data_IF_942158659458
#
_entry.id   IF_942158659458
#
_cell.length_a   1.000
_cell.length_b   1.000
_cell.length_c   1.000
_cell.angle_alpha   90.00
_cell.angle_beta   90.00
_cell.angle_gamma   90.00
#
_symmetry.space_group_name_H-M   'P 1'
#
loop_
_entity.id
_entity.type
_entity.pdbx_description
1 polymer ?
#
# COMPACT_ATOMS: atom_id res chain seq x y z
N UNK A 1 20.79 12.96 -12.65
CA UNK A 1 21.33 12.48 -10.96
C UNK A 1 19.74 12.88 -10.36
N UNK A 2 19.20 11.89 -9.22
CA UNK A 2 18.28 12.24 -8.37
C UNK A 2 19.09 12.90 -7.52
N UNK A 3 18.75 14.44 -7.20
CA UNK A 3 19.06 15.15 -5.93
C UNK A 3 19.20 14.82 -4.64
N UNK A 4 20.23 13.80 -4.25
CA UNK A 4 20.39 13.42 -3.08
C UNK A 4 20.72 13.71 -1.71
N UNK A 5 20.39 14.74 -1.86
CA UNK A 5 20.89 16.14 -0.98
C UNK A 5 19.16 16.34 0.16
N UNK A 6 18.23 15.77 -0.27
CA UNK A 6 16.88 16.04 0.62
C UNK A 6 16.09 14.98 0.84
N UNK A 7 17.04 14.88 2.47
CA UNK A 7 16.66 13.22 3.40
C UNK A 7 15.01 13.40 3.31
N UNK A 8 14.34 13.03 3.08
CA UNK A 8 12.41 12.94 3.06
C UNK A 8 12.31 12.21 4.63
N UNK A 9 10.80 12.37 4.97
CA UNK A 9 10.30 11.74 6.42
C UNK A 9 9.24 11.07 5.20
N UNK A 10 9.08 9.78 5.55
CA UNK A 10 8.05 8.71 4.70
C UNK A 10 7.73 8.14 6.14
N UNK A 11 5.90 8.48 6.47
CA UNK A 11 5.47 7.37 7.07
C UNK A 11 4.54 6.26 5.89
N UNK A 12 4.95 4.72 7.02
CA UNK A 12 4.48 3.82 6.01
C UNK A 12 3.40 3.50 7.14
N UNK A 13 2.46 3.43 7.16
CA UNK A 13 1.14 3.02 7.97
C UNK A 13 1.59 1.13 7.68
N UNK A 14 1.21 0.25 8.63
CA UNK A 14 1.41 -1.14 8.90
C UNK A 14 2.64 -1.73 7.63
N UNK A 15 4.02 -1.05 7.87
CA UNK A 15 5.04 -0.94 6.97
C UNK A 15 5.98 -2.28 7.81
N UNK A 16 5.77 -2.97 8.60
CA UNK A 16 6.66 -4.26 9.25
C UNK A 16 6.82 -5.56 8.40
N UNK A 17 5.61 -5.66 7.25
CA UNK A 17 5.70 -6.77 6.43
C UNK A 17 4.92 -6.68 5.04
N UNK A 18 5.14 -7.41 3.99
CA UNK A 18 4.71 -7.29 2.98
C UNK A 18 5.51 -6.23 2.09
N UNK A 19 4.02 -5.36 1.00
CA UNK A 19 4.40 -3.86 0.53
C UNK A 19 4.85 -3.09 1.26
N UNK A 20 4.65 -2.96 2.13
CA UNK A 20 4.93 -1.71 3.35
C UNK A 20 6.42 -1.48 3.83
N UNK A 21 6.85 -2.95 4.20
CA UNK A 21 8.10 -3.51 4.41
C UNK A 21 8.96 -3.51 2.99
N UNK A 22 9.00 -3.62 2.24
CA UNK A 22 9.95 -3.58 1.04
C UNK A 22 9.49 -2.06 0.42
N UNK A 23 8.67 -1.64 0.74
CA UNK A 23 8.87 0.29 0.67
C UNK A 23 9.14 1.10 1.64
N UNK A 24 9.26 0.49 2.50
CA UNK A 24 10.30 0.98 3.82
C UNK A 24 12.02 1.11 2.78
N UNK A 25 12.00 -0.37 3.19
CA UNK A 25 13.09 -1.03 2.45
C UNK A 25 14.13 0.20 1.11
N UNK A 26 13.07 0.38 -0.09
CA UNK A 26 12.82 1.17 -1.06
C UNK A 26 13.61 2.75 -0.93
N UNK A 27 12.80 3.29 0.22
CA UNK A 27 13.16 4.94 0.87
C UNK A 27 14.23 5.02 1.52
N UNK A 28 14.59 3.46 2.14
CA UNK A 28 15.96 4.19 2.95
C UNK A 28 17.01 3.44 2.49
N UNK A 29 17.16 3.19 1.24
CA UNK A 29 18.03 2.84 0.29
C UNK A 29 18.25 3.90 -0.03
N UNK A 30 17.75 4.72 -0.50
CA UNK A 30 17.73 6.33 -0.78
C UNK A 30 17.88 7.38 0.19
N UNK A 31 18.26 7.06 1.10
CA UNK A 31 18.56 7.91 2.45
C UNK A 31 17.51 8.68 3.03
N UNK A 32 16.24 8.14 2.54
CA UNK A 32 15.08 8.73 3.60
C UNK A 32 14.83 8.14 4.62
N UNK A 33 13.93 8.77 5.59
CA UNK A 33 13.66 8.77 6.83
C UNK A 33 12.64 8.08 7.16
N UNK A 34 12.36 6.62 7.37
CA UNK A 34 11.19 5.99 7.45
C UNK A 34 10.71 6.25 8.75
N UNK A 35 9.23 6.96 8.60
CA UNK A 35 8.31 6.37 9.80
C UNK A 35 7.31 5.04 9.69
N UNK A 36 7.50 4.03 10.53
CA UNK A 36 6.69 2.77 10.42
C UNK A 36 5.91 2.43 11.02
N UNK A 37 4.11 2.66 11.28
CA UNK A 37 3.25 2.15 12.34
C UNK A 37 3.30 0.08 11.92
N UNK A 38 2.78 -0.22 12.91
CA UNK A 38 2.36 -1.51 12.93
C UNK A 38 1.18 -2.14 14.29
N UNK A 39 0.37 -2.64 13.74
CA UNK A 39 -0.44 -3.15 15.16
C UNK A 39 0.01 -4.29 15.70
N UNK A 40 -1.19 -4.63 16.98
CA UNK A 40 -0.68 -4.94 18.25
C UNK A 40 -0.03 -6.86 17.17
N UNK A 41 1.05 -7.51 18.08
CA UNK A 41 1.77 -8.53 18.12
C UNK A 41 2.12 -8.35 16.69
N UNK A 42 2.49 -7.63 15.59
CA UNK A 42 2.90 -8.20 14.80
C UNK A 42 4.01 -8.13 14.24
N UNK A 43 5.41 -7.98 15.01
CA UNK A 43 6.01 -8.59 14.86
C UNK A 43 7.34 -8.36 16.49
N UNK A 44 8.38 -8.75 16.39
CA UNK A 44 9.46 -8.29 17.28
C UNK A 44 10.23 -7.03 16.41
N UNK A 45 10.32 -6.36 17.49
CA UNK A 45 10.78 -4.63 16.97
C UNK A 45 12.29 -4.73 16.70
N UNK A 46 12.72 -5.86 17.40
CA UNK A 46 14.61 -6.31 17.25
C UNK A 46 14.86 -6.94 15.95
N UNK A 47 14.05 -7.52 15.40
CA UNK A 47 14.54 -9.00 14.44
C UNK A 47 13.76 -7.56 13.24
N UNK A 48 13.06 -6.98 12.98
CA UNK A 48 12.90 -6.04 12.33
C UNK A 48 14.07 -5.10 11.95
N UNK A 49 14.58 -4.49 12.81
CA UNK A 49 15.09 -3.82 12.90
C UNK A 49 17.00 -4.42 12.77
N UNK A 50 17.21 -5.77 13.17
CA UNK A 50 18.33 -6.26 12.62
C UNK A 50 17.91 -6.46 10.50
N UNK A 51 16.79 -6.64 9.94
CA UNK A 51 16.73 -6.60 8.50
C UNK A 51 17.73 -5.38 7.94
N UNK A 52 16.67 -4.07 9.16
CA UNK A 52 17.49 -2.86 8.44
C UNK A 52 19.17 -3.09 8.36
N UNK A 53 19.17 -3.23 9.81
CA UNK A 53 20.85 -3.37 9.53
C UNK A 53 21.85 -4.51 8.63
N UNK A 54 21.11 -5.60 8.92
CA UNK A 54 21.70 -6.62 7.68
C UNK A 54 21.95 -5.69 6.33
N UNK A 55 21.03 -4.80 5.53
CA UNK A 55 20.70 -4.40 4.30
C UNK A 55 21.76 -3.05 4.78
N UNK A 56 22.22 -2.84 5.58
CA UNK A 56 22.97 -1.57 6.13
C UNK A 56 22.20 -0.20 5.61
N UNK A 57 21.15 -0.44 6.21
CA UNK A 57 20.19 0.84 5.82
C UNK A 57 20.08 1.88 6.73
N UNK A 58 19.81 3.04 7.80
CA UNK A 58 19.32 3.18 8.27
C UNK A 58 17.75 3.04 8.58
N UNK A 59 18.09 3.25 10.75
CA UNK A 59 17.03 2.26 11.03
C UNK A 59 15.52 3.04 11.34
N UNK A 60 14.70 2.40 10.86
CA UNK A 60 13.39 3.39 11.05
C UNK A 60 12.73 3.64 11.87
N UNK A 61 12.07 4.82 12.27
CA UNK A 61 11.57 5.23 13.71
C UNK A 61 10.02 3.82 13.53
N UNK A 62 10.39 3.16 14.55
CA UNK A 62 8.74 2.46 14.71
C UNK A 62 7.82 2.89 15.80
N UNK A 63 6.95 2.93 15.29
CA UNK A 63 6.01 3.33 16.36
C UNK A 63 4.39 1.95 16.47
N UNK A 64 3.96 1.50 17.72
CA UNK A 64 2.85 0.95 17.77
C UNK A 64 1.44 1.90 17.93
N UNK A 65 0.64 1.87 16.83
CA UNK A 65 -0.35 2.45 16.69
C UNK A 65 -1.16 1.74 15.48
N UNK A 66 -2.47 2.05 16.11
CA UNK A 66 -3.63 1.71 15.60
C UNK A 66 -4.59 2.83 14.04
N UNK A 67 -4.74 2.17 13.63
CA UNK A 67 -4.79 3.32 12.61
C UNK A 67 -6.17 4.04 12.44
N UNK A 68 -7.27 3.17 13.48
CA UNK A 68 -8.68 4.02 14.19
C UNK A 68 -8.63 4.76 15.11
N UNK A 69 -7.46 4.95 15.95
CA UNK A 69 -7.23 5.22 17.12
C UNK A 69 -7.01 6.42 16.91
N UNK A 70 -7.67 7.11 18.21
CA UNK A 70 -7.57 8.81 17.68
C UNK A 70 -5.98 9.09 18.69
N UNK A 71 -6.09 8.66 19.72
CA UNK A 71 -5.11 8.94 20.96
C UNK A 71 -3.44 8.65 20.21
N UNK A 72 -3.36 7.16 19.57
CA UNK A 72 -2.72 6.56 19.03
C UNK A 72 -1.94 7.45 17.30
N UNK A 73 -2.94 7.89 16.86
CA UNK A 73 -2.54 8.83 15.54
C UNK A 73 -1.96 9.86 16.32
N UNK A 74 -2.80 10.94 17.11
CA UNK A 74 -1.88 12.10 17.73
C UNK A 74 -0.77 11.93 18.55
N UNK A 75 -0.30 10.97 19.28
CA UNK A 75 0.40 10.40 19.89
C UNK A 75 1.60 10.41 18.84
N UNK A 76 1.35 9.78 17.31
CA UNK A 76 2.22 9.77 16.36
C UNK A 76 2.79 10.92 15.62
N UNK A 77 1.93 11.16 15.61
CA UNK A 77 1.96 12.60 14.94
C UNK A 77 3.03 13.39 16.13
N UNK A 78 2.49 13.80 16.72
CA UNK A 78 3.59 14.69 18.16
C UNK A 78 4.79 14.27 17.87
N UNK A 79 5.20 12.83 18.39
CA UNK A 79 6.66 12.21 17.38
C UNK A 79 7.25 12.63 17.14
N UNK A 80 6.71 12.16 15.74
CA UNK A 80 7.24 12.78 14.41
C UNK A 80 7.47 14.11 14.63
N UNK A 81 6.46 15.11 15.29
CA UNK A 81 6.79 16.57 15.48
C UNK A 81 8.35 16.49 15.96
N UNK A 82 7.92 15.97 16.62
CA UNK A 82 9.41 16.48 17.53
C UNK A 82 10.91 15.70 17.36
N UNK A 83 10.74 14.94 16.54
CA UNK A 83 11.58 13.96 15.74
C UNK A 83 12.29 14.25 14.83
N UNK A 84 11.20 14.61 13.74
CA UNK A 84 11.18 14.89 12.39
C UNK A 84 11.21 16.32 11.86
N UNK A 85 9.86 17.37 12.47
CA UNK A 85 9.54 18.34 12.15
C UNK A 85 8.48 17.74 11.56
N UNK A 86 7.97 17.22 10.44
CA UNK A 86 6.79 17.00 9.65
C UNK A 86 7.03 15.28 8.69
N UNK A 87 6.15 15.21 7.72
CA UNK A 87 5.84 14.03 7.28
C UNK A 87 5.91 14.75 5.72
N UNK A 88 6.93 14.38 4.42
CA UNK A 88 7.05 14.58 3.01
C UNK A 88 5.91 13.41 2.40
N UNK A 89 5.93 12.50 2.47
CA UNK A 89 5.81 11.45 1.63
C UNK A 89 4.73 10.77 2.51
N UNK A 90 3.40 10.46 2.73
CA UNK A 90 2.69 9.04 3.40
C UNK A 90 2.04 8.25 2.05
N UNK A 91 2.64 6.62 3.01
CA UNK A 91 1.85 5.67 2.16
C UNK A 91 0.70 4.92 3.12
N UNK A 92 -0.28 5.45 2.31
CA UNK A 92 -1.34 4.41 2.87
C UNK A 92 -1.83 2.95 2.46
N UNK A 93 -1.15 2.51 3.91
CA UNK A 93 -1.15 0.87 3.56
C UNK A 93 -1.89 -0.08 4.10
N UNK A 94 -2.61 0.23 5.23
CA UNK A 94 -3.30 -0.97 6.54
C UNK A 94 -4.18 -1.34 4.87
N UNK A 95 -4.94 -2.04 5.36
CA UNK A 95 -6.07 -2.84 4.53
C UNK A 95 -7.29 -3.73 5.47
N UNK A 96 -7.53 -3.63 5.91
CA UNK A 96 -8.42 -4.75 6.31
C UNK A 96 -9.78 -5.19 5.97
N UNK A 97 -10.29 -6.66 6.08
CA UNK A 97 -11.71 -6.83 5.10
C UNK A 97 -11.93 -8.03 5.52
N UNK A 98 -12.91 -8.38 5.95
CA UNK A 98 -13.76 -9.21 6.26
C UNK A 98 -13.69 -10.19 5.42
N UNK A 99 -13.58 -11.32 5.70
CA UNK A 99 -13.70 -12.41 4.40
C UNK A 99 -15.04 -12.55 4.29
N UNK A 100 -15.57 -12.71 2.60
CA UNK A 100 -16.89 -13.25 2.36
C UNK A 100 -17.15 -14.61 1.56
N UNK A 101 -17.74 -15.12 2.53
CA UNK A 101 -17.72 -16.67 1.24
C UNK A 101 -19.41 -16.85 0.78
N UNK A 102 -20.41 -16.28 1.48
CA UNK A 102 -21.41 -16.32 0.70
C UNK A 102 -22.31 -14.71 1.03
N UNK A 103 -23.66 -14.65 0.49
CA UNK A 103 -24.12 -13.55 0.96
C UNK A 103 -24.68 -13.30 2.66
N UNK A 104 -24.80 -14.16 3.37
CA UNK A 104 -25.35 -14.63 4.43
C UNK A 104 -24.01 -13.98 5.47
N UNK A 105 -22.84 -13.81 4.94
CA UNK A 105 -21.69 -13.02 5.54
C UNK A 105 -21.54 -11.43 5.75
N UNK A 106 -22.24 -10.92 4.57
CA UNK A 106 -22.79 -9.59 4.28
C UNK A 106 -23.14 -8.90 5.82
N UNK A 107 -22.34 -7.85 6.02
CA UNK A 107 -22.91 -7.43 7.20
C UNK A 107 -22.74 -6.02 7.26
N UNK A 108 -23.70 -4.95 7.72
CA UNK A 108 -23.11 -3.68 7.61
C UNK A 108 -21.98 -3.26 8.65
N UNK A 109 -21.77 -3.82 9.95
CA UNK A 109 -20.83 -3.77 10.41
C UNK A 109 -19.54 -4.16 9.91
N UNK A 110 -19.29 -5.16 9.63
CA UNK A 110 -18.11 -5.72 8.66
C UNK A 110 -17.76 -4.78 7.27
N UNK A 111 -18.55 -3.93 6.68
CA UNK A 111 -18.35 -3.44 5.77
C UNK A 111 -17.84 -1.68 6.15
N UNK A 112 -18.66 -1.20 7.10
CA UNK A 112 -18.01 -0.12 7.38
C UNK A 112 -16.46 -0.17 8.25
N UNK A 113 -16.54 -1.00 9.65
CA UNK A 113 -14.95 -1.39 9.40
C UNK A 113 -14.05 -1.97 8.69
N UNK A 114 -14.46 -2.10 7.27
CA UNK A 114 -13.42 -2.48 6.34
C UNK A 114 -13.10 -0.74 5.90
N UNK A 115 -13.94 -0.14 5.70
CA UNK A 115 -13.76 1.70 5.41
C UNK A 115 -13.06 1.83 6.30
N UNK A 116 -13.52 2.23 7.46
CA UNK A 116 -12.96 2.57 8.64
C UNK A 116 -11.31 2.63 8.41
N UNK A 117 -10.71 0.81 8.30
CA UNK A 117 -9.30 0.51 8.50
C UNK A 117 -8.36 1.11 7.02
N UNK A 118 -9.03 0.89 6.20
CA UNK A 118 -9.05 0.58 4.94
C UNK A 118 -8.58 2.23 3.52
N UNK A 119 -10.06 2.90 4.03
CA UNK A 119 -10.09 4.35 3.86
C UNK A 119 -9.70 5.03 4.15
N UNK A 120 -10.77 5.62 5.32
CA UNK A 120 -10.51 6.75 6.26
C UNK A 120 -8.95 6.84 6.47
N UNK A 121 -7.90 6.11 6.67
CA UNK A 121 -6.78 6.81 7.73
C UNK A 121 -6.13 7.75 6.17
N UNK A 122 -6.50 7.41 5.02
CA UNK A 122 -5.27 8.05 4.07
C UNK A 122 -6.19 9.81 4.28
N UNK A 123 -7.57 9.89 4.10
CA UNK A 123 -7.67 11.15 4.85
C UNK A 123 -7.32 11.98 5.86
N UNK A 124 -7.57 11.16 7.33
CA UNK A 124 -7.60 11.50 8.39
C UNK A 124 -6.40 11.78 8.79
N UNK A 125 -5.27 10.51 8.39
CA UNK A 125 -3.88 11.26 8.69
C UNK A 125 -3.41 12.40 7.86
N UNK A 126 -3.63 12.04 6.72
CA UNK A 126 -3.18 13.95 5.74
C UNK A 126 -3.84 14.70 6.23
N UNK A 127 -5.54 15.24 6.86
CA UNK A 127 -5.50 16.42 7.80
C UNK A 127 -5.17 16.16 8.81
N UNK A 128 -4.59 15.85 10.00
CA UNK A 128 -3.85 15.27 11.40
C UNK A 128 -2.44 16.40 10.99
N UNK A 129 -1.58 15.60 9.92
CA UNK A 129 -0.42 16.35 9.48
C UNK A 129 -0.77 17.60 9.32
N UNK A 130 -1.37 18.28 8.70
CA UNK A 130 -1.61 19.59 8.45
C UNK A 130 -1.80 20.15 9.64
N UNK A 131 -2.63 19.83 10.60
CA UNK A 131 -3.43 19.94 11.84
C UNK A 131 -2.03 20.29 13.06
N UNK A 132 -1.17 19.24 13.09
CA UNK A 132 0.35 19.14 13.87
C UNK A 132 1.13 19.49 13.20
N UNK A 133 1.56 19.46 12.03
CA UNK A 133 2.50 19.94 11.35
C UNK A 133 2.67 21.45 10.90
N UNK A 134 1.39 22.23 10.19
CA UNK A 134 1.18 23.14 9.74
C UNK A 134 1.34 23.14 8.30
N UNK A 135 1.64 21.75 7.87
CA UNK A 135 1.78 21.21 6.44
C UNK A 135 1.04 20.48 6.06
N UNK A 136 0.88 19.77 4.57
CA UNK A 136 0.81 18.78 4.31
C UNK A 136 1.92 17.98 3.70
N UNK A 137 1.90 16.92 3.78
CA UNK A 137 2.76 15.74 3.10
C UNK A 137 2.93 16.19 0.69
N UNK A 138 4.20 16.62 0.59
CA UNK A 138 3.69 16.22 -1.00
C UNK A 138 3.23 15.13 -1.28
N UNK A 139 3.37 13.97 -0.91
CA UNK A 139 2.74 13.13 -1.57
C UNK A 139 2.01 11.99 -0.45
N UNK A 140 0.87 11.65 -1.27
CA UNK A 140 -0.24 10.43 -0.65
C UNK A 140 -0.37 9.37 -1.08
N UNK A 141 0.17 8.09 -1.01
CA UNK A 141 -0.17 7.17 -1.79
C UNK A 141 -1.38 6.02 -1.37
N UNK A 142 -1.92 5.32 -1.89
CA UNK A 142 -2.60 3.93 -1.59
C UNK A 142 -2.53 3.21 -2.43
N UNK A 143 -2.84 2.08 -1.81
CA UNK A 143 -2.39 0.79 -2.97
C UNK A 143 -4.18 0.02 -2.96
N UNK A 144 -3.93 -0.22 -4.30
CA UNK A 144 -5.14 -1.09 -4.70
C UNK A 144 -4.64 -2.23 -5.18
N UNK A 145 -5.61 -3.02 -6.14
CA UNK A 145 -5.29 -4.58 -6.26
C UNK A 145 -6.74 -4.40 -7.67
N UNK A 146 -6.49 -6.07 -8.81
CA UNK A 146 -7.61 -5.74 -9.68
C UNK A 146 -8.63 -6.48 -9.07
N UNK A 147 -8.83 -6.33 -7.65
CA UNK A 147 -10.61 -6.51 -7.30
C UNK A 147 -11.48 -5.71 -7.65
N UNK A 148 -11.02 -4.12 -8.31
CA UNK A 148 -12.17 -3.27 -8.54
C UNK A 148 -13.17 -3.65 -9.75
N UNK A 149 -11.91 -4.57 -10.85
CA UNK A 149 -12.46 -4.56 -11.65
C UNK A 149 -12.67 -6.62 -12.31
N UNK A 150 -12.22 -7.30 -11.42
CA UNK A 150 -11.99 -8.92 -11.86
C UNK A 150 -12.46 -9.31 -10.01
N UNK A 151 -13.29 -10.50 -10.22
CA UNK A 151 -13.65 -11.40 -9.16
C UNK A 151 -12.62 -11.58 -8.73
N UNK A 152 -12.06 -11.91 -7.01
CA UNK A 152 -11.33 -12.96 -6.31
C UNK A 152 -12.04 -13.54 -5.23
N UNK A 153 -12.22 -14.53 -5.51
CA UNK A 153 -12.96 -15.62 -4.02
C UNK A 153 -12.65 -14.70 -2.65
N UNK A 154 -13.74 -14.86 -1.70
CA UNK A 154 -13.44 -14.21 -0.22
C UNK A 154 -13.26 -12.41 -0.25
N UNK A 155 -13.12 -11.62 -1.31
CA UNK A 155 -12.15 -10.68 -1.85
C UNK A 155 -13.32 -9.28 -1.76
N UNK A 156 -14.69 -9.31 -1.85
CA UNK A 156 -15.74 -8.44 -1.87
C UNK A 156 -15.28 -7.34 -0.92
N UNK A 157 -15.56 -7.21 0.06
CA UNK A 157 -15.37 -5.91 1.23
C UNK A 157 -13.84 -5.44 1.00
N UNK A 158 -12.63 -6.25 0.61
CA UNK A 158 -11.34 -5.50 0.19
C UNK A 158 -11.27 -5.08 -1.29
N UNK A 159 -12.26 -5.44 -2.01
CA UNK A 159 -12.53 -4.84 -3.42
C UNK A 159 -13.10 -3.47 -3.80
N UNK A 160 -14.52 -3.55 -2.26
CA UNK A 160 -15.34 -2.66 -2.46
C UNK A 160 -14.24 -1.13 -1.75
N UNK A 161 -13.64 -1.75 -0.70
CA UNK A 161 -12.81 -0.71 -0.51
C UNK A 161 -11.64 0.24 -1.24
N UNK A 162 -10.92 -1.00 -2.44
CA UNK A 162 -10.13 -0.54 -3.06
C UNK A 162 -10.82 0.62 -3.98
N UNK A 163 -11.74 0.21 -4.98
CA UNK A 163 -12.84 0.79 -5.65
C UNK A 163 -13.10 2.34 -4.59
N UNK A 164 -13.38 2.03 -3.29
CA UNK A 164 -13.62 3.50 -2.92
C UNK A 164 -11.79 4.89 -2.73
N UNK A 165 -11.59 4.49 -2.22
CA UNK A 165 -9.90 5.06 -2.32
C UNK A 165 -9.63 5.16 -4.13
N UNK A 166 -9.57 4.39 -4.60
CA UNK A 166 -9.44 5.24 -6.55
C UNK A 166 -10.68 6.01 -6.98
N UNK A 167 -11.67 6.07 -6.38
CA UNK A 167 -12.08 7.34 -6.50
C UNK A 167 -12.57 8.58 -5.83
N UNK A 168 -12.29 8.40 -4.04
CA UNK A 168 -11.65 9.49 -3.31
C UNK A 168 -10.26 9.92 -3.69
N UNK A 169 -9.36 9.01 -4.21
CA UNK A 169 -7.95 9.93 -4.72
C UNK A 169 -8.32 11.27 -5.52
N UNK A 170 -9.21 10.91 -6.50
CA UNK A 170 -9.89 11.46 -7.53
C UNK A 170 -10.02 13.19 -7.31
N UNK A 171 -10.44 13.26 -6.22
CA UNK A 171 -11.50 14.31 -5.84
C UNK A 171 -10.56 14.81 -4.10
N UNK A 172 -9.78 14.13 -3.89
CA UNK A 172 -8.79 14.46 -3.06
C UNK A 172 -7.80 15.18 -3.81
N UNK A 173 -7.51 14.96 -4.77
CA UNK A 173 -6.29 15.77 -5.58
C UNK A 173 -7.06 17.30 -6.20
N UNK A 174 -8.19 17.32 -6.56
CA UNK A 174 -9.04 18.17 -6.54
C UNK A 174 -8.85 19.40 -5.74
N UNK A 175 -9.13 18.93 -4.52
CA UNK A 175 -9.28 19.54 -3.18
C UNK A 175 -7.85 20.30 -2.82
N UNK A 176 -6.87 19.30 -2.89
CA UNK A 176 -5.39 19.76 -2.35
C UNK A 176 -4.80 19.98 -3.78
N UNK A 177 -5.52 20.64 -5.08
CA UNK A 177 -4.48 20.95 -5.89
C UNK A 177 -3.75 22.39 -5.41
N UNK A 178 -4.08 23.04 -5.00
CA UNK A 178 -3.71 24.71 -4.72
C UNK A 178 -2.43 24.70 -3.76
N UNK A 179 -2.88 23.40 -2.50
CA UNK A 179 -1.84 23.51 -1.46
C UNK A 179 -0.54 22.59 -2.20
N UNK A 180 -0.52 21.93 -3.26
CA UNK A 180 0.26 20.99 -3.96
C UNK A 180 0.94 19.82 -3.48
N UNK A 181 -0.56 19.35 -2.75
CA UNK A 181 -0.24 17.64 -2.74
C UNK A 181 -0.62 16.76 -3.71
N UNK A 182 -0.06 15.78 -3.93
CA UNK A 182 -0.27 14.85 -5.59
C UNK A 182 -0.95 13.38 -4.44
N UNK A 183 -1.98 13.06 -4.63
CA UNK A 183 -2.16 11.99 -4.02
C UNK A 183 -2.69 11.08 -5.61
N UNK A 184 -2.07 9.72 -5.20
CA UNK A 184 -2.34 8.36 -6.52
C UNK A 184 -2.62 7.51 -5.49
N UNK A 185 -3.18 6.34 -6.96
CA UNK A 185 -3.12 5.10 -6.10
C UNK A 185 -2.32 3.79 -6.87
N UNK A 186 -1.37 3.16 -6.50
CA UNK A 186 -0.93 1.97 -6.98
C UNK A 186 -1.80 0.51 -6.90
N UNK A 187 -2.04 0.50 -7.96
CA UNK A 187 -3.18 -0.85 -8.52
C UNK A 187 -1.97 -1.91 -9.10
N UNK A 188 -1.77 -3.50 -7.84
CA UNK A 188 -1.02 -4.07 -8.70
C UNK A 188 -1.87 -5.80 -9.05
N UNK A 189 -1.24 -6.31 -9.76
CA UNK A 189 -2.14 -7.74 -9.53
C UNK A 189 -1.65 -8.56 -7.96
N UNK A 190 -2.23 -9.73 -7.72
CA UNK A 190 -1.96 -10.27 -6.55
C UNK A 190 -0.34 -10.39 -6.46
N UNK A 191 -0.12 -10.29 -5.56
CA UNK A 191 1.91 -10.25 -4.68
C UNK A 191 1.24 -11.21 -3.57
N UNK A 192 2.62 -12.16 -3.94
CA UNK A 192 2.41 -12.94 -2.95
C UNK A 192 3.13 -12.13 -1.57
N UNK A 193 2.04 -12.42 -0.20
CA UNK A 193 2.03 -11.62 0.69
C UNK A 193 1.34 -12.68 1.88
N UNK A 194 2.05 -13.05 3.18
CA UNK A 194 0.55 -13.88 4.01
C UNK A 194 -0.53 -13.50 4.04
N UNK A 195 -0.63 -11.63 3.72
CA UNK A 195 -2.12 -11.38 4.13
C UNK A 195 -2.82 -11.96 2.64
N UNK A 196 -2.30 -12.23 1.36
CA UNK A 196 -2.72 -12.97 0.39
C UNK A 196 -3.61 -13.87 0.49
N UNK A 197 -2.16 -14.73 1.09
CA UNK A 197 -2.66 -16.19 1.33
C UNK A 197 -3.36 -16.91 2.55
N UNK A 198 -3.73 -15.68 3.58
CA UNK A 198 -4.97 -16.23 4.41
C UNK A 198 -5.92 -16.04 3.73
N UNK A 199 -6.04 -14.97 2.91
CA UNK A 199 -7.23 -14.64 2.24
C UNK A 199 -7.84 -15.75 0.78
N UNK A 200 -6.81 -15.95 0.27
CA UNK A 200 -7.27 -17.04 -0.94
C UNK A 200 -6.98 -18.45 -0.83
N UNK A 201 -5.93 -18.47 0.54
CA UNK A 201 -5.41 -20.09 0.63
C UNK A 201 -4.32 -20.28 0.19
N UNK A 202 -3.67 -21.06 1.27
CA UNK A 202 -2.16 -21.34 0.82
C UNK A 202 -1.76 -21.92 -0.70
N UNK A 203 -2.82 -22.87 -0.94
CA UNK A 203 -2.64 -23.48 -2.23
C UNK A 203 -2.77 -22.95 -3.30
N UNK A 204 -3.19 -21.62 -3.20
CA UNK A 204 -2.87 -20.75 -4.06
C UNK A 204 -1.72 -20.28 -5.06
N UNK A 205 -0.66 -20.16 -3.79
CA UNK A 205 0.62 -19.89 -3.97
C UNK A 205 1.48 -21.15 -5.13
N UNK A 206 0.71 -22.13 -5.13
CA UNK A 206 1.46 -23.38 -5.61
C UNK A 206 0.68 -23.63 -7.10
N UNK A 207 -0.76 -23.09 -7.13
CA UNK A 207 -1.69 -23.07 -8.78
C UNK A 207 -0.80 -21.69 -9.39
N UNK A 208 -0.38 -20.49 -8.52
CA UNK A 208 0.06 -19.52 -9.34
C UNK A 208 1.31 -19.86 -10.24
N UNK A 209 2.23 -19.98 -8.90
CA UNK A 209 3.81 -20.73 -9.51
C UNK A 209 3.93 -21.89 -10.79
N UNK A 210 2.65 -22.78 -11.08
CA UNK A 210 2.72 -23.46 -11.86
C UNK A 210 1.81 -22.66 -13.40
N UNK A 211 0.84 -22.00 -12.86
CA UNK A 211 -0.07 -21.62 -13.99
C UNK A 211 -0.11 -19.76 -14.27
N UNK A 212 1.28 -19.30 -13.65
CA UNK A 212 0.66 -17.66 -14.24
C UNK A 212 1.47 -17.50 -15.21
N UNK A 213 1.31 -16.80 -15.94
CA UNK A 213 0.93 -15.48 -17.30
C UNK A 213 2.96 -15.77 -16.95
N UNK A 214 3.70 -16.53 -18.15
CA UNK A 214 5.09 -15.74 -17.86
C UNK A 214 5.80 -14.42 -18.34
N UNK A 215 6.42 -14.17 -17.63
CA UNK A 215 6.58 -12.73 -17.42
C UNK A 215 5.82 -11.39 -16.96
N UNK A 216 4.66 -11.81 -16.18
CA UNK A 216 3.92 -10.99 -16.11
C UNK A 216 3.49 -11.12 -14.27
N UNK A 217 4.48 -11.88 -13.23
CA UNK A 217 4.84 -11.92 -12.01
C UNK A 217 5.54 -10.19 -11.79
N UNK A 218 4.70 -10.08 -10.55
CA UNK A 218 5.45 -8.97 -9.99
C UNK A 218 5.71 -9.23 -8.48
N UNK A 219 6.68 -8.80 -8.28
CA UNK A 219 7.42 -8.95 -7.01
C UNK A 219 7.05 -7.71 -6.17
N UNK A 220 7.66 -8.00 -4.76
CA UNK A 220 7.41 -6.87 -3.18
C UNK A 220 8.25 -5.60 -4.05
N UNK A 221 9.35 -5.76 -4.20
CA UNK A 221 10.53 -5.35 -4.89
C UNK A 221 9.81 -4.05 -5.60
N UNK A 222 9.76 -4.91 -6.91
CA UNK A 222 9.18 -4.24 -8.13
C UNK A 222 8.14 -3.19 -8.13
N UNK A 223 7.10 -3.56 -7.08
CA UNK A 223 5.75 -2.73 -6.65
C UNK A 223 6.43 -1.23 -5.68
N UNK A 224 7.59 -1.69 -4.78
CA UNK A 224 8.42 -0.51 -3.72
C UNK A 224 9.43 0.19 -4.86
N UNK A 225 9.90 -0.20 -5.77
CA UNK A 225 10.28 0.64 -6.85
C UNK A 225 9.40 1.54 -7.37
N UNK A 226 8.35 1.13 -7.81
CA UNK A 226 7.30 1.94 -8.60
C UNK A 226 6.92 3.02 -7.76
N UNK A 227 6.28 2.70 -6.10
CA UNK A 227 5.99 3.22 -5.36
C UNK A 227 7.25 4.71 -5.29
N UNK A 228 8.28 4.09 -5.02
CA UNK A 228 9.46 5.08 -4.85
C UNK A 228 9.29 6.17 -5.61
N UNK A 229 9.29 5.88 -7.51
CA UNK A 229 9.24 6.44 -8.67
C UNK A 229 8.76 7.28 -8.55
N UNK A 230 7.16 7.44 -7.86
CA UNK A 230 6.11 8.07 -7.82
C UNK A 230 6.13 9.20 -7.18
N UNK A 231 6.77 8.79 -6.28
CA UNK A 231 6.96 9.92 -5.05
C UNK A 231 8.55 10.50 -4.87
N UNK A 232 9.26 10.18 -5.70
CA UNK A 232 10.87 11.01 -6.07
C UNK A 232 10.63 12.31 -6.86
N UNK A 233 9.72 12.72 -7.16
CA UNK A 233 9.71 13.90 -8.19
C UNK A 233 9.63 13.51 -9.50
N UNK A 234 9.61 12.74 -9.82
CA UNK A 234 9.73 12.43 -11.47
C UNK A 234 8.95 12.46 -11.95
N UNK A 235 8.00 11.97 -11.42
CA UNK A 235 6.42 11.56 -11.57
C UNK A 235 5.12 12.54 -11.11
N UNK A 236 5.74 14.05 -10.75
CA UNK A 236 4.68 14.72 -10.67
C UNK A 236 3.93 15.24 -11.18
N UNK A 237 3.72 14.98 -12.70
CA UNK A 237 3.03 15.37 -13.73
C UNK A 237 1.66 14.28 -13.84
N UNK A 238 1.48 13.22 -12.85
CA UNK A 238 0.75 12.06 -12.59
C UNK A 238 0.05 12.41 -10.84
N UNK A 239 -1.07 12.87 -11.18
CA UNK A 239 -2.24 13.40 -10.16
C UNK A 239 -3.61 12.69 -10.30
N UNK A 240 -4.15 11.95 -8.81
CA UNK A 240 -5.48 11.36 -8.93
C UNK A 240 -5.42 10.36 -9.91
N UNK A 241 -4.50 9.65 -9.95
CA UNK A 241 -4.50 8.60 -10.74
C UNK A 241 -4.59 7.51 -10.12
N UNK A 242 -4.89 6.04 -10.68
CA UNK A 242 -4.94 5.05 -10.38
C UNK A 242 -3.86 4.44 -11.81
N UNK A 243 -2.56 4.08 -10.83
CA UNK A 243 -1.65 3.41 -12.02
C UNK A 243 -1.57 2.09 -12.27
N UNK A 244 -1.31 0.97 -13.01
CA UNK A 244 -1.53 -0.48 -12.86
C UNK A 244 0.46 -1.03 -12.99
N UNK A 245 0.61 -1.15 -11.98
CA UNK A 245 1.86 -2.06 -12.04
C UNK A 245 1.69 -3.09 -11.79
N UNK A 246 1.09 -4.28 -13.31
CA UNK A 246 0.55 -5.36 -13.39
C UNK A 246 1.73 -5.84 -14.79
N UNK A 247 2.56 -4.96 -15.20
CA UNK A 247 3.36 -5.85 -16.44
C UNK A 247 2.26 -6.09 -17.55
N UNK A 248 1.06 -5.63 -17.91
CA UNK A 248 0.47 -5.88 -18.61
C UNK A 248 -0.92 -6.94 -18.47
N UNK A 249 -0.55 -7.39 -17.23
CA UNK A 249 -1.87 -8.91 -17.30
C UNK A 249 -3.31 -8.63 -16.82
N UNK A 250 -4.00 -6.98 -17.08
CA UNK A 250 -4.68 -6.50 -16.43
C UNK A 250 -5.21 -6.80 -18.12
N UNK A 251 -4.62 -6.76 -19.65
CA UNK A 251 -4.98 -6.55 -20.61
C UNK A 251 -4.96 -7.93 -21.07
N UNK A 252 -4.22 -8.80 -20.82
CA UNK A 252 -4.32 -10.38 -21.40
C UNK A 252 -5.90 -10.87 -20.77
N UNK A 253 -6.86 -11.93 -21.74
CA UNK A 253 -8.01 -12.18 -22.03
C UNK A 253 -7.44 -13.26 -21.64
N UNK A 254 -8.04 -14.13 -20.56
CA UNK A 254 -7.02 -15.82 -20.11
C UNK A 254 -7.63 -17.08 -21.16
N UNK A 255 -9.06 -16.95 -21.59
CA UNK A 255 -9.32 -17.86 -21.94
C UNK A 255 -8.52 -18.10 -23.97
N UNK A 256 -8.32 -16.79 -23.94
CA UNK A 256 -7.37 -16.60 -25.60
C UNK A 256 -5.92 -16.89 -25.37
N UNK A 257 -5.45 -16.65 -24.13
CA UNK A 257 -4.05 -16.94 -23.47
C UNK A 257 -3.99 -19.08 -23.39
N UNK A 258 -4.78 -19.41 -22.68
CA UNK A 258 -5.14 -21.00 -22.72
C UNK A 258 -5.31 -21.30 -23.70
N UNK A 259 -6.18 -21.12 -24.63
CA UNK A 259 -6.75 -21.76 -25.82
C UNK A 259 -4.83 -21.81 -26.91
N UNK A 260 -4.31 -20.39 -26.37
CA UNK A 260 -3.08 -20.42 -27.88
C UNK A 260 -2.12 -21.36 -27.12
N UNK A 261 -2.09 -21.77 -25.72
CA UNK A 261 -1.35 -22.80 -25.02
C UNK A 261 -1.65 -23.86 -24.52
N UNK A 262 -2.38 -24.71 -25.51
CA UNK A 262 -3.54 -25.17 -24.79
C UNK A 262 -2.50 -26.97 -24.58
N UNK A 263 -1.39 -27.06 -25.63
CA UNK A 263 -0.83 -28.12 -25.43
C UNK A 263 0.17 -28.39 -24.21
N UNK A 264 0.59 -26.79 -23.18
CA UNK A 264 0.67 -26.83 -22.62
C UNK A 264 0.34 -26.86 -20.84
N UNK A 265 -0.91 -26.55 -21.37
CA UNK A 265 -2.05 -26.87 -20.05
C UNK A 265 -2.74 -28.69 -20.53
N UNK A 266 -2.14 -29.30 -21.56
CA UNK A 266 -2.54 -30.87 -21.71
C UNK A 266 -4.07 -30.51 -22.19
N UNK A 267 -4.90 -29.78 -22.63
CA UNK A 267 -5.85 -29.68 -23.46
C UNK A 267 -6.17 -29.45 -24.73
#
# INVERSE_FOLDING_TARGET
>A
MLDSTNKRVVLITGGTKGIGKEIAFKFAEHGHQCVITYGWGSIEEEDFLNEFKERQLAPPFLKQADVINAEDTTDLMNEIKTRFGSVDVFISNVSFANLVKSIDDYSEASLLKSIEYSCWPMIEYTRQMKAVFGKYPKYVMGLSSHGPDRFYKNYDFAAATKTLNEVLVKYLNYHFYDDNVIFNILRTRPVITDSLLMTVGKEWKEFIEKYDIPGTHVDLEEVAKVVYAMCSGLMDGIRGQTINADKGYNFIEGYSYMYNRREEFGI
#
